data_IF_378037471212
#
_entry.id   IF_378037471212
#
_cell.length_a   1.000
_cell.length_b   1.000
_cell.length_c   1.000
_cell.angle_alpha   90.00
_cell.angle_beta   90.00
_cell.angle_gamma   90.00
#
_symmetry.space_group_name_H-M   'P 1'
#
loop_
_entity.id
_entity.type
_entity.pdbx_description
1 polymer ?
#
# COMPACT_ATOMS: atom_id res chain seq x y z
N UNK A 1 -14.12 -27.93 12.61
CA UNK A 1 -14.83 -26.80 11.49
C UNK A 1 -15.15 -25.67 12.83
N UNK A 2 -14.52 -25.66 14.03
CA UNK A 2 -14.45 -24.89 15.06
C UNK A 2 -13.30 -23.67 15.67
N UNK A 3 -12.25 -24.43 14.97
CA UNK A 3 -10.93 -23.46 15.73
C UNK A 3 -11.24 -22.46 14.60
N UNK A 4 -11.37 -22.24 13.42
CA UNK A 4 -10.99 -21.01 12.77
C UNK A 4 -12.25 -19.78 13.09
N UNK A 5 -13.61 -20.19 13.73
CA UNK A 5 -14.18 -18.96 14.03
C UNK A 5 -14.20 -18.69 15.02
N UNK A 6 -13.31 -19.14 16.46
CA UNK A 6 -12.75 -18.44 17.50
C UNK A 6 -11.69 -17.71 17.39
N UNK A 7 -10.85 -17.70 16.37
CA UNK A 7 -10.01 -16.97 16.39
C UNK A 7 -10.36 -15.67 15.25
N UNK A 8 -11.20 -15.92 14.78
CA UNK A 8 -11.65 -14.63 14.02
C UNK A 8 -12.71 -13.09 14.86
N UNK A 9 -13.38 -14.30 15.97
CA UNK A 9 -14.19 -12.99 16.87
C UNK A 9 -12.99 -12.44 17.93
N UNK A 10 -12.15 -13.37 18.20
CA UNK A 10 -10.79 -12.69 18.56
C UNK A 10 -10.49 -11.45 18.39
N UNK A 11 -10.41 -11.36 16.78
CA UNK A 11 -9.82 -10.52 15.94
C UNK A 11 -10.42 -9.22 15.49
N UNK A 12 -11.90 -9.33 15.65
CA UNK A 12 -12.69 -8.56 15.81
C UNK A 12 -13.30 -7.74 17.09
N UNK A 13 -12.93 -8.54 18.30
CA UNK A 13 -13.02 -7.79 19.40
C UNK A 13 -11.58 -6.86 18.92
N UNK A 14 -10.64 -7.55 19.12
CA UNK A 14 -9.51 -6.60 19.30
C UNK A 14 -9.78 -5.30 18.57
N UNK A 15 -10.05 -5.38 17.32
CA UNK A 15 -10.11 -4.38 16.08
C UNK A 15 -11.08 -3.29 16.73
N UNK A 16 -12.06 -3.54 17.46
CA UNK A 16 -13.41 -2.83 18.04
C UNK A 16 -12.52 -2.20 19.43
N UNK A 17 -11.84 -3.02 20.22
CA UNK A 17 -11.48 -2.38 21.19
C UNK A 17 -10.04 -1.12 20.62
N UNK A 18 -9.66 -1.17 19.93
CA UNK A 18 -8.68 -0.42 19.01
C UNK A 18 -9.94 0.81 18.34
N UNK A 19 -10.78 0.28 17.85
CA UNK A 19 -11.78 1.73 17.71
C UNK A 19 -12.21 2.57 18.57
N UNK A 20 -12.58 1.87 19.58
CA UNK A 20 -12.96 2.72 20.66
C UNK A 20 -12.20 3.43 21.42
N UNK A 21 -10.80 3.37 21.46
CA UNK A 21 -9.85 4.24 22.00
C UNK A 21 -9.85 5.62 21.08
N UNK A 22 -9.92 5.38 19.93
CA UNK A 22 -10.01 6.29 19.14
C UNK A 22 -10.99 8.03 19.21
N UNK A 23 -12.32 7.34 19.85
CA UNK A 23 -13.85 8.00 20.07
C UNK A 23 -13.72 8.92 20.82
N UNK A 24 -13.15 8.75 22.06
CA UNK A 24 -13.18 9.73 23.36
C UNK A 24 -11.79 10.49 23.54
N UNK A 25 -12.20 11.43 22.63
CA UNK A 25 -11.06 13.20 22.79
C UNK A 25 -12.12 14.00 23.74
N UNK A 26 -11.96 13.78 25.16
CA UNK A 26 -12.63 14.83 25.93
C UNK A 26 -11.91 15.64 25.60
N UNK A 27 -12.68 17.16 25.55
CA UNK A 27 -12.01 18.16 25.42
C UNK A 27 -11.67 18.92 26.74
N UNK A 28 -10.92 18.52 27.43
CA UNK A 28 -10.39 19.19 28.48
C UNK A 28 -9.79 20.70 28.57
N UNK A 29 -10.35 21.62 28.38
CA UNK A 29 -9.71 22.88 28.43
C UNK A 29 -9.41 23.34 29.72
N UNK A 30 -7.96 22.57 30.19
CA UNK A 30 -7.07 22.94 31.12
C UNK A 30 -6.67 24.26 30.60
N UNK A 31 -5.97 25.18 30.92
CA UNK A 31 -5.63 26.19 30.75
C UNK A 31 -3.96 26.28 31.14
N UNK A 32 -3.05 25.27 31.15
CA UNK A 32 -2.03 24.93 31.26
C UNK A 32 -0.96 26.36 30.42
N UNK A 33 -0.13 26.69 31.23
CA UNK A 33 0.91 27.28 30.21
C UNK A 33 1.90 26.59 29.54
N UNK A 34 1.52 26.26 28.05
CA UNK A 34 2.35 25.41 27.06
C UNK A 34 3.94 25.67 27.52
N UNK A 35 4.23 24.76 27.45
CA UNK A 35 6.22 25.13 27.40
C UNK A 35 6.97 25.22 25.93
N UNK A 36 7.68 26.51 26.21
CA UNK A 36 8.20 27.05 24.93
C UNK A 36 8.50 26.09 24.22
N UNK A 37 8.85 25.15 24.70
CA UNK A 37 9.47 24.06 23.75
C UNK A 37 7.91 23.10 22.70
N UNK A 38 6.64 23.10 23.37
CA UNK A 38 5.81 22.71 22.49
C UNK A 38 4.98 23.60 21.35
N UNK A 39 5.64 25.16 21.83
CA UNK A 39 5.54 26.04 21.29
C UNK A 39 6.46 26.04 19.70
N UNK A 40 7.21 25.69 19.77
CA UNK A 40 8.24 25.53 18.99
C UNK A 40 8.21 24.93 18.11
N UNK A 41 7.77 23.47 18.84
CA UNK A 41 7.40 22.47 17.85
C UNK A 41 6.02 22.15 17.45
N UNK A 42 5.55 23.13 17.80
CA UNK A 42 3.90 23.28 16.70
C UNK A 42 4.39 24.81 15.64
N UNK A 43 5.25 25.57 15.93
CA UNK A 43 5.88 26.19 15.09
C UNK A 43 6.24 25.70 13.75
N UNK A 44 7.63 24.35 13.80
CA UNK A 44 7.61 24.20 12.94
C UNK A 44 7.39 22.81 12.37
N UNK A 45 5.67 22.29 12.37
CA UNK A 45 5.34 20.67 12.51
C UNK A 45 4.05 21.12 11.91
N UNK A 46 3.72 20.74 10.70
CA UNK A 46 1.94 20.72 10.42
C UNK A 46 2.02 20.71 8.61
N UNK A 47 1.17 20.12 8.16
CA UNK A 47 0.99 20.46 6.38
C UNK A 47 1.28 21.09 5.10
N UNK A 48 1.68 22.39 6.33
CA UNK A 48 2.28 23.08 5.54
C UNK A 48 3.67 23.53 6.05
N UNK A 49 4.18 23.18 6.76
CA UNK A 49 5.25 23.81 7.96
C UNK A 49 6.59 23.02 7.44
N UNK A 50 7.12 23.43 8.20
CA UNK A 50 9.10 22.99 7.86
C UNK A 50 8.97 21.11 8.18
N UNK A 51 8.64 20.32 8.80
CA UNK A 51 8.38 19.53 9.02
C UNK A 51 6.88 18.60 9.11
N UNK A 52 6.62 17.71 8.30
CA UNK A 52 5.27 16.62 9.05
C UNK A 52 5.21 15.65 8.63
N UNK A 53 4.59 14.90 9.38
CA UNK A 53 4.57 12.99 9.52
C UNK A 53 3.14 13.00 9.77
N UNK A 54 2.84 12.05 9.18
CA UNK A 54 1.48 11.55 8.65
C UNK A 54 1.31 9.94 8.29
N UNK A 55 -0.05 9.17 8.86
CA UNK A 55 -0.32 7.89 8.01
C UNK A 55 -0.94 7.96 7.13
N UNK A 56 -0.61 7.05 6.02
CA UNK A 56 -1.38 7.06 4.73
C UNK A 56 -1.88 5.77 4.53
N UNK A 57 -3.03 5.62 3.98
CA UNK A 57 -3.98 3.92 3.54
C UNK A 57 -3.88 4.06 2.20
N UNK A 58 -2.94 3.08 1.79
CA UNK A 58 -3.87 3.25 -0.17
C UNK A 58 -3.89 1.98 -0.55
N UNK A 59 -4.99 1.52 -1.52
CA UNK A 59 -5.34 0.52 -2.40
C UNK A 59 -5.47 0.73 -3.93
N UNK A 60 -5.04 -0.52 -4.52
CA UNK A 60 -4.54 0.19 -5.91
C UNK A 60 -4.68 -1.18 -6.67
N UNK A 61 -5.26 -1.12 -7.67
CA UNK A 61 -5.55 -2.64 -8.64
C UNK A 61 -3.98 -2.68 -10.06
N UNK A 62 -3.92 -3.69 -10.70
CA UNK A 62 -3.18 -4.29 -10.91
C UNK A 62 -3.69 -3.76 -12.76
N UNK A 63 -3.17 -2.76 -13.45
CA UNK A 63 -3.57 -2.77 -14.59
C UNK A 63 -2.74 -3.20 -16.02
N UNK A 64 -3.48 -4.32 -16.76
CA UNK A 64 -2.68 -4.77 -18.08
C UNK A 64 -2.21 -3.15 -19.09
N UNK A 65 -0.93 -3.18 -19.14
CA UNK A 65 -0.16 -2.43 -19.96
C UNK A 65 -0.50 -2.30 -21.67
N UNK A 66 -0.36 -3.82 -21.94
CA UNK A 66 -0.56 -4.48 -22.99
C UNK A 66 -1.97 -4.27 -23.71
N UNK A 67 -2.38 -4.12 -24.81
CA UNK A 67 -3.44 -3.95 -25.53
C UNK A 67 -3.69 -5.22 -26.10
N UNK A 68 -3.11 -6.26 -25.89
CA UNK A 68 -3.17 -7.28 -26.55
C UNK A 68 -4.13 -8.42 -25.54
N UNK A 69 -5.01 -9.01 -25.98
CA UNK A 69 -6.11 -9.75 -24.98
C UNK A 69 -5.85 -10.73 -24.66
N UNK A 70 -4.21 -11.45 -24.55
CA UNK A 70 -4.38 -12.50 -23.53
C UNK A 70 -4.13 -11.75 -22.33
N UNK A 71 -5.10 -11.45 -21.65
CA UNK A 71 -5.04 -10.60 -20.07
C UNK A 71 -4.48 -12.41 -19.44
N UNK A 72 -3.71 -12.22 -19.20
CA UNK A 72 -3.15 -13.56 -18.01
C UNK A 72 -3.26 -13.14 -16.67
N UNK A 73 -3.43 -11.96 -16.32
CA UNK A 73 -3.98 -11.61 -15.10
C UNK A 73 -5.84 -11.33 -14.66
N UNK A 74 -6.39 -11.76 -13.61
CA UNK A 74 -7.69 -11.13 -13.15
C UNK A 74 -7.74 -9.53 -12.63
N UNK A 75 -7.85 -8.36 -13.36
CA UNK A 75 -8.06 -7.21 -12.74
C UNK A 75 -8.92 -7.25 -11.43
N UNK A 76 -9.96 -7.91 -11.85
CA UNK A 76 -10.96 -8.22 -10.73
C UNK A 76 -10.15 -8.80 -9.06
N UNK A 77 -9.40 -9.27 -9.06
CA UNK A 77 -9.06 -9.72 -8.17
C UNK A 77 -7.79 -9.98 -7.64
N UNK A 78 -7.03 -8.82 -8.41
CA UNK A 78 -5.44 -8.20 -8.12
C UNK A 78 -5.36 -6.92 -7.54
N UNK A 79 -5.40 -6.79 -6.37
CA UNK A 79 -4.81 -5.84 -5.97
C UNK A 79 -3.89 -5.75 -4.66
N UNK A 80 -3.82 -3.95 -4.19
CA UNK A 80 -2.63 -3.67 -3.30
C UNK A 80 -3.63 -3.00 -2.20
N UNK A 81 -2.83 -3.28 -0.72
CA UNK A 81 -3.24 -2.38 0.23
C UNK A 81 -1.56 -2.22 0.50
N UNK A 82 -1.74 -0.79 0.75
CA UNK A 82 -0.59 0.17 1.35
C UNK A 82 -0.78 0.38 2.75
N UNK A 83 0.06 0.30 3.91
CA UNK A 83 -0.10 1.23 5.26
C UNK A 83 1.25 1.89 5.37
N UNK A 84 1.49 3.41 5.44
CA UNK A 84 2.60 4.09 5.23
C UNK A 84 2.72 4.87 6.32
N UNK A 85 3.70 5.26 6.69
CA UNK A 85 4.05 6.84 7.57
C UNK A 85 4.57 7.12 6.50
N UNK A 86 4.22 8.69 6.35
CA UNK A 86 4.57 9.85 5.38
C UNK A 86 6.03 10.91 6.29
N UNK A 87 7.00 10.99 5.94
CA UNK A 87 7.47 12.45 6.27
C UNK A 87 7.87 13.09 5.39
N UNK A 88 7.56 14.62 5.56
CA UNK A 88 7.86 15.22 4.78
C UNK A 88 8.97 16.42 5.56
N UNK A 89 9.52 16.94 4.46
CA UNK A 89 10.69 18.15 4.72
C UNK A 89 10.66 19.25 3.62
N UNK A 90 10.23 20.23 3.76
CA UNK A 90 10.17 21.27 3.34
C UNK A 90 11.20 21.71 2.71
N UNK A 91 11.24 22.38 1.32
CA UNK A 91 12.42 22.83 1.38
C UNK A 91 12.60 24.54 1.01
N UNK A 92 10.79 24.67 0.18
CA UNK A 92 10.76 25.81 -0.39
C UNK A 92 8.94 26.10 -0.22
N UNK A 93 8.36 26.99 -0.91
CA UNK A 93 7.17 26.93 -0.93
C UNK A 93 6.50 25.90 -1.54
N UNK A 94 7.20 25.74 -3.02
CA UNK A 94 6.15 25.05 -3.70
C UNK A 94 7.06 23.69 -3.73
N UNK A 95 8.41 23.22 -3.00
CA UNK A 95 8.81 21.97 -2.77
C UNK A 95 9.41 21.41 -1.53
N UNK A 96 9.00 19.96 -1.43
CA UNK A 96 8.92 19.10 0.13
C UNK A 96 9.51 18.08 -0.55
N UNK A 97 10.39 17.52 0.48
CA UNK A 97 10.93 16.24 0.21
C UNK A 97 10.25 15.10 0.88
N UNK A 98 10.19 14.16 0.21
CA UNK A 98 9.49 13.05 1.10
C UNK A 98 9.73 11.95 1.30
N UNK A 99 9.75 11.00 2.45
CA UNK A 99 10.10 9.59 2.42
C UNK A 99 9.18 9.05 3.16
N UNK A 100 8.89 8.07 2.92
CA UNK A 100 7.60 7.03 3.10
C UNK A 100 8.52 5.45 3.39
N UNK A 101 7.92 5.21 4.54
CA UNK A 101 8.24 3.74 4.72
C UNK A 101 6.94 3.36 5.47
N UNK A 102 6.79 1.82 4.67
CA UNK A 102 5.51 1.19 5.48
C UNK A 102 5.35 -0.21 4.92
N UNK A 103 4.12 -0.86 5.18
CA UNK A 103 4.08 -2.25 4.68
C UNK A 103 3.06 -2.33 3.42
N UNK A 104 3.30 -2.81 2.63
CA UNK A 104 2.08 -3.62 1.75
C UNK A 104 1.81 -4.88 1.72
N UNK A 105 0.44 -5.33 1.28
CA UNK A 105 -0.19 -6.53 0.89
C UNK A 105 -0.55 -7.10 -0.36
N UNK A 106 0.41 -7.48 -1.86
CA UNK A 106 -0.19 -7.72 -3.03
C UNK A 106 -1.05 -8.74 -3.19
N UNK A 107 -2.02 -8.90 -3.83
CA UNK A 107 -2.30 -10.10 -4.00
C UNK A 107 -2.82 -10.18 -5.82
N UNK A 108 -2.56 -11.36 -6.34
CA UNK A 108 -2.51 -11.14 -8.03
C UNK A 108 -3.00 -12.59 -7.68
N UNK A 109 -4.21 -12.75 -9.02
CA UNK A 109 -4.51 -14.09 -9.74
C UNK A 109 -4.44 -13.80 -11.15
N UNK A 110 -3.65 -14.66 -11.43
CA UNK A 110 -3.17 -15.06 -12.45
C UNK A 110 -4.53 -16.01 -13.47
N UNK A 111 -5.01 -15.87 -14.38
CA UNK A 111 -6.29 -16.38 -15.20
C UNK A 111 -5.80 -17.60 -15.86
N UNK A 112 -4.40 -17.47 -16.47
CA UNK A 112 -3.55 -19.02 -17.74
C UNK A 112 -2.34 -19.29 -16.66
N UNK A 113 -2.29 -20.97 -16.70
CA UNK A 113 -1.42 -21.56 -15.95
C UNK A 113 0.02 -21.28 -16.96
N UNK A 114 0.19 -20.64 -18.42
CA UNK A 114 1.15 -21.16 -18.83
C UNK A 114 1.90 -20.07 -18.32
N UNK A 115 1.99 -18.98 -17.27
CA UNK A 115 2.89 -18.18 -16.92
C UNK A 115 3.22 -18.89 -15.44
N UNK A 116 2.89 -20.20 -15.07
CA UNK A 116 3.20 -20.70 -13.81
C UNK A 116 4.01 -21.82 -14.43
N UNK A 117 4.65 -21.98 -15.63
CA UNK A 117 5.31 -23.15 -16.20
C UNK A 117 6.76 -22.74 -14.63
N UNK A 118 6.80 -21.88 -14.60
CA UNK A 118 8.25 -21.81 -14.20
C UNK A 118 8.27 -22.36 -12.88
N UNK A 119 7.06 -22.56 -11.86
CA UNK A 119 7.41 -22.95 -10.93
C UNK A 119 6.80 -24.80 -11.21
N UNK A 120 6.85 -24.84 -12.20
CA UNK A 120 6.96 -26.84 -12.19
C UNK A 120 5.57 -26.97 -11.82
N UNK A 121 4.22 -26.13 -12.23
CA UNK A 121 2.83 -26.22 -11.90
C UNK A 121 2.45 -26.88 -12.93
N UNK A 122 1.49 -27.86 -12.72
CA UNK A 122 0.98 -28.81 -14.12
C UNK A 122 -0.26 -27.97 -14.71
N UNK A 123 -0.34 -28.01 -15.53
CA UNK A 123 -1.62 -27.27 -16.74
C UNK A 123 -2.97 -27.59 -16.12
N UNK A 124 -3.15 -28.16 -15.44
CA UNK A 124 -4.57 -28.61 -14.69
C UNK A 124 -4.32 -28.05 -13.46
N UNK A 125 -3.64 -27.07 -12.87
CA UNK A 125 -4.03 -26.76 -11.42
C UNK A 125 -4.60 -25.18 -11.76
N UNK A 126 -5.75 -25.25 -11.11
CA UNK A 126 -7.08 -24.08 -11.32
C UNK A 126 -6.78 -22.68 -10.10
N UNK A 127 -7.18 -21.91 -10.51
CA UNK A 127 -6.99 -20.72 -9.53
C UNK A 127 -6.05 -20.22 -8.94
N UNK A 128 -5.02 -19.87 -9.46
CA UNK A 128 -3.65 -20.00 -9.01
C UNK A 128 -3.55 -18.81 -8.06
N UNK A 129 -3.06 -18.10 -7.35
CA UNK A 129 -3.40 -17.10 -6.62
C UNK A 129 -1.68 -16.45 -5.73
N UNK A 130 -1.11 -15.37 -5.92
CA UNK A 130 0.04 -14.97 -5.29
C UNK A 130 -0.22 -14.17 -4.23
N UNK A 131 -0.02 -14.06 -2.87
CA UNK A 131 -0.22 -13.02 -2.13
C UNK A 131 1.87 -12.83 -1.68
N UNK A 132 1.70 -11.60 -1.79
CA UNK A 132 2.67 -11.18 -1.28
C UNK A 132 2.94 -9.69 0.10
N UNK A 133 3.79 -9.98 1.28
CA UNK A 133 3.90 -9.37 2.19
C UNK A 133 5.58 -8.40 1.72
N UNK A 134 5.31 -7.14 1.32
CA UNK A 134 6.24 -6.20 1.51
C UNK A 134 6.35 -5.10 2.37
N UNK A 135 7.46 -5.20 2.66
CA UNK A 135 8.12 -4.11 3.29
C UNK A 135 8.50 -2.66 2.46
N UNK A 136 7.89 -1.58 2.35
CA UNK A 136 8.38 -0.64 1.28
C UNK A 136 9.20 0.46 1.91
N UNK A 137 10.15 1.06 0.94
CA UNK A 137 10.61 2.47 1.29
C UNK A 137 10.53 3.46 0.04
N UNK A 138 10.05 4.60 -0.22
CA UNK A 138 9.64 5.82 -0.87
C UNK A 138 10.76 6.52 -0.80
N UNK A 139 11.05 7.14 -1.40
CA UNK A 139 11.66 8.68 -1.59
C UNK A 139 11.68 9.56 -2.68
N UNK A 140 11.46 11.30 -2.47
CA UNK A 140 11.26 11.78 -3.57
C UNK A 140 10.99 13.02 -2.99
N UNK A 141 10.28 13.50 -3.93
CA UNK A 141 9.74 14.96 -4.03
C UNK A 141 8.24 14.93 -4.38
N UNK A 142 8.05 16.55 -3.63
CA UNK A 142 5.94 16.70 -3.21
C UNK A 142 6.01 18.46 -3.83
N UNK A 143 5.91 18.50 -5.04
CA UNK A 143 5.52 20.25 -5.57
C UNK A 143 3.97 20.07 -5.05
N UNK A 144 3.59 21.44 -4.31
CA UNK A 144 2.50 22.17 -3.61
C UNK A 144 2.34 23.01 -4.73
N UNK A 145 0.58 22.87 -5.54
CA UNK A 145 0.36 23.71 -6.41
C UNK A 145 -0.19 25.07 -5.63
N UNK A 146 -0.50 24.49 -4.49
CA UNK A 146 -1.37 26.00 -4.03
C UNK A 146 -0.02 26.47 -2.80
N UNK A 147 1.03 27.36 -2.54
CA UNK A 147 1.92 27.48 -1.22
C UNK A 147 1.77 28.44 -0.61
N UNK A 148 0.15 29.01 -0.45
CA UNK A 148 -0.01 30.03 0.12
C UNK A 148 -1.60 28.94 0.90
N UNK A 149 -1.66 28.20 1.16
CA UNK A 149 -3.09 27.41 1.51
C UNK A 149 -2.63 27.39 3.23
N UNK A 150 -2.22 28.07 3.77
CA UNK A 150 -1.94 28.34 4.96
C UNK A 150 -1.71 26.64 5.70
N UNK A 151 -1.97 26.55 6.95
CA UNK A 151 -1.60 24.96 7.59
C UNK A 151 -2.26 23.49 7.19
N UNK A 152 -2.49 23.77 5.71
CA UNK A 152 -3.21 22.65 5.35
C UNK A 152 -2.68 21.56 4.48
N UNK A 153 -3.08 20.65 3.83
CA UNK A 153 -2.06 20.10 2.53
C UNK A 153 -2.50 20.20 1.19
N UNK A 154 -3.47 20.64 1.05
CA UNK A 154 -3.45 21.86 -0.39
C UNK A 154 -4.13 20.95 -1.69
N UNK A 155 -3.43 21.50 -2.56
CA UNK A 155 -2.80 20.54 -3.73
C UNK A 155 -1.89 20.27 -3.93
N UNK A 156 -1.56 18.86 -4.54
CA UNK A 156 0.19 18.56 -4.66
C UNK A 156 0.27 17.07 -5.92
N UNK A 157 1.48 17.45 -6.20
CA UNK A 157 1.92 16.01 -6.97
C UNK A 157 3.18 15.61 -6.62
N UNK A 158 3.05 14.47 -6.23
CA UNK A 158 4.28 13.81 -5.69
C UNK A 158 4.66 12.48 -6.81
N UNK A 159 6.37 12.91 -7.25
CA UNK A 159 6.95 11.77 -7.61
C UNK A 159 7.97 10.71 -6.72
N UNK A 160 7.97 9.72 -6.65
CA UNK A 160 8.78 9.44 -5.45
C UNK A 160 9.73 8.08 -6.73
N UNK A 161 10.55 7.65 -6.31
CA UNK A 161 11.61 6.47 -6.61
C UNK A 161 10.90 5.15 -5.04
N UNK A 162 10.42 3.95 -5.62
CA UNK A 162 10.34 2.77 -4.52
C UNK A 162 11.13 1.85 -4.47
N UNK A 163 11.48 1.05 -3.32
CA UNK A 163 12.08 0.07 -3.20
C UNK A 163 11.22 -0.77 -2.47
N UNK A 164 10.77 -2.26 -3.09
CA UNK A 164 10.03 -3.05 -1.93
C UNK A 164 10.78 -4.70 -1.87
N UNK A 165 10.83 -4.62 -0.51
CA UNK A 165 11.28 -5.90 -0.26
C UNK A 165 10.65 -7.06 0.46
N UNK A 166 9.73 -8.03 -0.39
CA UNK A 166 9.31 -9.07 -0.31
C UNK A 166 9.35 -9.71 1.00
N UNK A 167 9.14 -10.23 2.05
CA UNK A 167 9.67 -11.03 2.71
C UNK A 167 8.77 -12.44 3.11
N UNK A 168 7.19 -12.37 2.67
CA UNK A 168 7.05 -13.56 2.78
C UNK A 168 5.96 -13.46 1.17
N UNK A 169 6.34 -14.07 0.69
CA UNK A 169 5.34 -14.77 -0.52
C UNK A 169 4.56 -16.19 -0.16
N UNK A 170 3.26 -16.25 -0.99
CA UNK A 170 2.28 -17.29 -0.84
C UNK A 170 2.21 -17.58 -2.26
N UNK A 171 2.47 -18.95 -2.73
CA UNK A 171 1.63 -19.46 -3.81
C UNK A 171 0.57 -20.51 -3.71
N UNK A 172 -0.88 -20.52 -3.82
CA UNK A 172 -2.06 -21.61 -3.98
C UNK A 172 -2.54 -21.52 -5.49
N UNK A 173 -3.18 -22.80 -5.50
CA UNK A 173 -3.53 -23.40 -6.54
C UNK A 173 -4.26 -24.63 -5.87
N UNK A 174 -5.52 -24.65 -6.93
CA UNK A 174 -6.55 -25.89 -6.43
C UNK A 174 -5.83 -27.05 -7.90
N UNK A 175 -6.01 -28.53 -7.22
CA UNK A 175 -6.44 -29.22 -8.25
C UNK A 175 -7.72 -30.51 -7.81
N UNK A 176 -8.38 -30.50 -8.89
CA UNK A 176 -9.68 -31.70 -9.21
C UNK A 176 -8.48 -32.85 -9.33
N UNK A 177 -8.54 -33.80 -8.26
CA UNK A 177 -8.42 -34.77 -8.20
C UNK A 177 -8.72 -35.79 -8.42
N UNK A 178 -10.14 -36.12 -8.27
CA UNK A 178 -11.39 -36.72 -8.76
C UNK A 178 -12.49 -36.09 -9.11
N UNK A 179 -13.79 -36.43 -10.09
CA UNK A 179 -15.20 -35.67 -9.71
C UNK A 179 -15.79 -35.13 -8.49
N UNK A 180 -15.46 -34.86 -7.40
CA UNK A 180 -16.01 -34.27 -6.12
C UNK A 180 -14.75 -34.06 -5.41
N UNK A 181 -13.31 -34.41 -5.48
CA UNK A 181 -12.49 -33.67 -4.66
C UNK A 181 -11.65 -32.54 -4.93
N UNK A 182 -11.28 -31.56 -4.27
CA UNK A 182 -10.23 -30.48 -4.74
C UNK A 182 -8.92 -30.56 -3.37
N UNK A 183 -7.80 -31.00 -4.10
CA UNK A 183 -6.91 -30.72 -3.48
C UNK A 183 -6.41 -28.99 -3.53
N UNK A 184 -5.99 -28.62 -2.45
CA UNK A 184 -5.54 -27.27 -2.59
C UNK A 184 -3.98 -27.35 -1.82
N UNK A 185 -3.36 -26.72 -2.57
CA UNK A 185 -1.69 -26.49 -2.86
C UNK A 185 -1.27 -25.53 -2.20
N UNK A 186 -0.60 -25.22 -1.19
CA UNK A 186 0.24 -23.67 -0.71
C UNK A 186 1.85 -23.85 -0.40
N UNK A 187 1.96 -23.14 -1.07
CA UNK A 187 3.45 -23.27 -1.29
C UNK A 187 3.82 -21.62 -0.59
N UNK A 188 5.18 -21.99 0.37
CA UNK A 188 5.81 -20.49 0.75
C UNK A 188 6.90 -20.14 0.19
N UNK A 189 7.14 -18.84 0.16
CA UNK A 189 8.18 -18.35 -0.65
C UNK A 189 8.88 -19.08 -1.70
N UNK A 190 7.76 -19.52 -2.91
CA UNK A 190 8.53 -20.45 -4.03
C UNK A 190 9.38 -19.99 -4.86
N UNK A 191 10.30 -19.90 -5.41
CA UNK A 191 10.99 -19.74 -6.35
C UNK A 191 10.39 -20.15 -7.53
N UNK A 192 10.39 -18.94 -8.82
CA UNK A 192 11.21 -17.69 -8.40
C UNK A 192 10.93 -16.28 -8.54
N UNK A 193 10.36 -15.96 -7.42
CA UNK A 193 9.84 -14.70 -7.19
C UNK A 193 10.69 -13.89 -6.84
N UNK A 194 11.34 -13.07 -7.16
CA UNK A 194 12.26 -11.78 -6.93
C UNK A 194 11.61 -11.15 -5.65
N UNK A 195 12.63 -11.48 -4.29
CA UNK A 195 12.65 -10.39 -3.25
C UNK A 195 12.38 -8.92 -3.47
N UNK A 196 13.21 -8.27 -4.24
CA UNK A 196 13.68 -7.35 -4.43
C UNK A 196 12.77 -6.27 -5.38
N UNK A 197 11.88 -5.17 -5.80
CA UNK A 197 10.89 -4.69 -6.31
C UNK A 197 11.23 -3.25 -5.89
N UNK A 198 11.55 -2.56 -7.36
CA UNK A 198 12.29 -0.95 -7.80
C UNK A 198 10.95 -0.77 -8.54
N UNK A 199 11.06 0.61 -8.64
CA UNK A 199 9.95 1.89 -9.75
C UNK A 199 10.08 3.09 -9.55
N UNK A 200 8.50 3.39 -9.65
CA UNK A 200 8.45 5.14 -9.75
C UNK A 200 6.99 5.05 -9.33
N UNK A 201 6.56 5.69 -8.24
CA UNK A 201 5.53 6.12 -7.73
C UNK A 201 5.04 7.22 -8.21
N UNK A 202 3.58 8.07 -8.94
CA UNK A 202 3.38 9.37 -9.10
C UNK A 202 1.82 9.40 -8.16
N UNK A 203 1.82 10.68 -7.57
CA UNK A 203 1.14 11.09 -6.81
C UNK A 203 -0.02 11.96 -7.57
N UNK A 204 -1.32 12.42 -7.90
CA UNK A 204 -2.26 13.21 -7.64
C UNK A 204 -2.38 13.56 -6.16
N UNK A 205 -2.72 14.36 -5.66
CA UNK A 205 -3.39 14.64 -4.58
C UNK A 205 -4.04 16.10 -4.30
N UNK A 206 -5.32 16.24 -3.51
CA UNK A 206 -6.28 17.29 -3.04
C UNK A 206 -6.83 16.74 -1.54
N UNK A 207 -6.24 18.12 -0.74
CA UNK A 207 -6.25 17.56 0.75
C UNK A 207 -5.48 16.36 0.84
N UNK A 208 -6.49 15.34 1.98
CA UNK A 208 -6.38 14.20 2.43
C UNK A 208 -6.33 13.11 1.69
N UNK A 209 -6.96 13.30 0.21
CA UNK A 209 -7.47 12.13 -0.94
C UNK A 209 -6.33 12.68 -1.56
N UNK A 210 -5.60 11.30 -2.58
CA UNK A 210 -5.07 11.28 -3.60
C UNK A 210 -5.34 10.16 -4.70
N UNK A 211 -5.08 10.23 -5.71
CA UNK A 211 -4.88 9.05 -6.69
C UNK A 211 -3.35 9.22 -7.14
N UNK A 212 -2.90 7.90 -7.48
CA UNK A 212 -1.39 7.15 -7.71
C UNK A 212 -1.44 6.26 -8.73
N UNK A 213 -0.49 6.30 -9.26
CA UNK A 213 0.11 5.18 -10.27
C UNK A 213 1.49 4.87 -9.68
N UNK A 214 1.57 3.43 -9.81
CA UNK A 214 2.88 2.81 -8.99
C UNK A 214 3.55 2.11 -10.49
N UNK A 215 4.65 2.51 -11.06
CA UNK A 215 4.94 1.98 -11.88
C UNK A 215 6.26 1.04 -11.54
N UNK A 216 6.40 -0.49 -12.05
CA UNK A 216 7.18 -1.63 -11.24
C UNK A 216 8.38 -1.38 -12.86
N UNK A 217 9.57 -1.46 -12.19
CA UNK A 217 10.52 -1.74 -13.53
C UNK A 217 11.31 -2.74 -13.06
N UNK A 218 11.11 -3.38 -11.81
CA UNK A 218 11.88 -4.65 -11.52
C UNK A 218 10.80 -5.50 -12.12
N UNK A 219 10.90 -7.01 -12.51
CA UNK A 219 9.95 -8.28 -12.79
C UNK A 219 9.59 -8.64 -11.44
N UNK A 220 8.65 -9.28 -11.33
CA UNK A 220 7.77 -9.96 -10.44
C UNK A 220 8.70 -11.55 -10.73
N UNK A 221 8.63 -12.10 -11.71
CA UNK A 221 9.07 -13.37 -12.26
C UNK A 221 10.10 -13.01 -13.10
N UNK A 222 11.16 -14.14 -13.51
CA UNK A 222 12.38 -13.53 -14.34
C UNK A 222 11.51 -13.49 -15.83
N UNK A 223 10.37 -14.45 -15.98
CA UNK A 223 9.91 -14.34 -17.53
C UNK A 223 8.75 -14.05 -17.77
N UNK A 224 7.66 -13.36 -17.12
CA UNK A 224 6.60 -13.23 -16.75
C UNK A 224 6.02 -11.57 -17.20
N UNK A 225 5.03 -11.30 -18.13
CA UNK A 225 4.09 -10.44 -18.44
C UNK A 225 3.04 -10.14 -17.25
N UNK A 226 3.85 -10.09 -16.21
CA UNK A 226 3.09 -9.77 -14.73
C UNK A 226 2.57 -8.21 -15.02
N UNK A 227 1.74 -7.75 -15.30
CA UNK A 227 1.54 -6.09 -15.47
C UNK A 227 2.43 -5.61 -14.03
N UNK A 228 2.95 -4.48 -14.99
CA UNK A 228 4.06 -3.39 -14.08
C UNK A 228 3.22 -2.04 -13.47
N UNK A 229 2.11 -1.77 -14.04
CA UNK A 229 1.19 -0.50 -13.50
C UNK A 229 0.44 -1.10 -12.33
N UNK A 230 0.43 -0.44 -11.45
CA UNK A 230 -0.68 -0.29 -10.49
C UNK A 230 -1.45 1.38 -10.41
N UNK A 231 -2.77 1.29 -10.52
CA UNK A 231 -3.09 2.31 -10.06
C UNK A 231 -4.06 2.03 -8.99
N UNK A 232 -4.73 3.24 -8.09
CA UNK A 232 -5.17 3.03 -7.13
C UNK A 232 -5.74 4.83 -6.40
N UNK A 233 -6.39 4.49 -5.22
CA UNK A 233 -6.26 6.09 -4.24
C UNK A 233 -5.73 6.04 -3.04
N UNK A 234 -5.19 7.26 -2.34
CA UNK A 234 -4.67 6.67 -0.84
C UNK A 234 -5.52 7.93 -0.10
N UNK A 235 -5.50 7.75 1.08
CA UNK A 235 -6.11 8.62 1.71
C UNK A 235 -5.11 9.28 2.94
N UNK A 236 -4.69 9.92 3.79
CA UNK A 236 -4.40 10.17 4.56
C UNK A 236 -4.96 10.54 6.04
N UNK A 237 -4.81 9.24 6.88
CA UNK A 237 -5.52 8.55 7.99
C UNK A 237 -5.10 10.11 9.25
N UNK A 238 -5.99 10.01 10.10
CA UNK A 238 -5.77 11.07 11.44
C UNK A 238 -5.22 12.70 11.15
N UNK A 239 -6.01 13.38 9.99
CA UNK A 239 -5.17 14.72 9.96
C UNK A 239 -6.51 15.59 10.35
N UNK A 240 -6.10 15.77 11.73
CA UNK A 240 -6.76 16.81 12.37
C UNK A 240 -6.62 17.64 12.09
N UNK A 241 -7.48 18.71 11.09
CA UNK A 241 -7.74 20.16 10.45
C UNK A 241 -7.14 21.03 11.83
N UNK A 242 -6.01 21.33 11.91
CA UNK A 242 -5.34 22.19 13.02
C UNK A 242 -5.91 23.60 13.02
N UNK A 243 -7.02 23.58 13.29
CA UNK A 243 -7.54 25.45 12.44
C UNK A 243 -6.98 26.34 13.78
#
# INVERSE_FOLDING_TARGET
>A
MDIQKKYSYKLIFIFTILISKIGFSQKTIVKEKVPEDFRKFNMENGPNKKKYSFLEFSVGTLLPISLNRDESISIKSSFEYQLSTNFKRKISPVLSLTNILGISHLRIQAKNIYELNDFGISSSALDPRFRMWNLMYLTGFRFNIDPNRGNQIGKYIEMNLFGFYTGISTLRYEYNTNLNDKTIIRERNPNPISNLHYGFKMKLGIKSKSIFGLYRVSHFLENSDIPKLLVGFSSTIGNKTYR
#
